data_IF_355840990848
#
_entry.id   IF_355840990848
#
_cell.length_a   1.000
_cell.length_b   1.000
_cell.length_c   1.000
_cell.angle_alpha   90.00
_cell.angle_beta   90.00
_cell.angle_gamma   90.00
#
_symmetry.space_group_name_H-M   'P 1'
#
loop_
_entity.id
_entity.type
_entity.pdbx_description
1 polymer ?
#
# COMPACT_ATOMS: atom_id res chain seq x y z
N UNK A 1 -8.39 33.56 -27.20
CA UNK A 1 -7.11 32.41 -26.99
C UNK A 1 -5.81 32.97 -26.41
N UNK A 2 -6.04 33.15 -24.88
CA UNK A 2 -5.06 33.93 -24.10
C UNK A 2 -5.26 34.28 -22.60
N UNK A 3 -6.26 33.64 -21.86
CA UNK A 3 -6.66 33.15 -20.55
C UNK A 3 -5.26 31.77 -19.62
N UNK A 4 -5.43 31.17 -20.94
CA UNK A 4 -4.84 29.84 -20.21
C UNK A 4 -3.33 29.74 -19.66
N UNK A 5 -2.69 30.73 -20.29
CA UNK A 5 -1.16 30.88 -20.39
C UNK A 5 -0.42 31.78 -19.24
N UNK A 6 -1.64 32.87 -18.63
CA UNK A 6 -1.17 33.32 -17.57
C UNK A 6 -0.96 32.68 -16.24
N UNK A 7 -1.72 31.29 -16.39
CA UNK A 7 -1.83 30.08 -14.60
C UNK A 7 -1.30 28.84 -15.13
N UNK A 8 -0.66 28.70 -16.42
CA UNK A 8 -0.55 27.58 -16.39
C UNK A 8 1.43 27.68 -16.47
N UNK A 9 1.76 29.35 -16.17
CA UNK A 9 3.35 29.43 -16.20
C UNK A 9 3.62 29.31 -14.65
N UNK A 10 3.11 30.32 -13.92
CA UNK A 10 3.39 30.03 -12.25
C UNK A 10 3.34 28.58 -11.67
N UNK A 11 2.01 27.99 -12.44
CA UNK A 11 1.60 26.25 -12.22
C UNK A 11 3.17 25.52 -12.47
N UNK A 12 3.64 25.64 -13.34
CA UNK A 12 4.66 25.38 -13.88
C UNK A 12 6.30 25.40 -13.25
N UNK A 13 6.14 26.49 -12.87
CA UNK A 13 7.53 27.60 -11.59
C UNK A 13 6.56 26.58 -10.29
N UNK A 14 6.49 26.41 -10.10
CA UNK A 14 5.62 25.78 -8.44
C UNK A 14 6.40 24.51 -8.95
N UNK A 15 5.19 23.14 -9.27
CA UNK A 15 5.75 22.48 -9.55
C UNK A 15 7.36 21.74 -9.70
N UNK A 16 7.79 22.73 -10.50
CA UNK A 16 9.44 22.70 -10.38
C UNK A 16 10.07 22.83 -9.22
N UNK A 17 9.82 23.90 -8.90
CA UNK A 17 10.25 24.59 -7.50
C UNK A 17 9.95 23.08 -5.97
N UNK A 18 8.75 23.27 -6.27
CA UNK A 18 8.02 22.06 -5.27
C UNK A 18 9.20 20.21 -5.78
N UNK A 19 9.61 20.09 -6.72
CA UNK A 19 9.94 19.30 -7.20
C UNK A 19 11.59 18.89 -6.89
N UNK A 20 12.36 20.49 -6.90
CA UNK A 20 13.36 20.56 -6.48
C UNK A 20 13.85 20.98 -5.25
N UNK A 21 12.96 21.17 -4.29
CA UNK A 21 13.42 20.92 -3.10
C UNK A 21 13.21 19.51 -2.67
N UNK A 22 11.81 19.45 -2.92
CA UNK A 22 11.87 17.87 -2.32
C UNK A 22 12.63 16.77 -2.39
N UNK A 23 13.51 16.68 -3.58
CA UNK A 23 14.48 16.48 -4.13
C UNK A 23 16.09 16.39 -3.23
N UNK A 24 16.02 17.58 -3.54
CA UNK A 24 17.37 18.50 -2.76
C UNK A 24 17.27 18.36 -1.04
N UNK A 25 15.97 18.00 -0.06
CA UNK A 25 15.83 17.99 1.27
C UNK A 25 15.87 16.67 1.61
N UNK A 26 15.68 15.76 0.74
CA UNK A 26 15.42 14.36 0.90
C UNK A 26 16.59 13.95 0.85
N UNK A 27 17.55 13.89 0.05
CA UNK A 27 18.69 13.23 -0.73
C UNK A 27 20.11 13.56 0.17
N UNK A 28 20.53 14.89 0.81
CA UNK A 28 21.98 15.07 1.62
C UNK A 28 21.84 14.77 2.95
N UNK A 29 20.88 14.35 3.83
CA UNK A 29 20.96 14.18 5.49
C UNK A 29 20.25 12.76 5.59
N UNK A 30 19.54 12.00 4.77
CA UNK A 30 18.97 11.00 5.80
C UNK A 30 19.77 9.49 5.97
N UNK A 31 21.10 9.98 6.92
CA UNK A 31 20.95 8.65 7.84
C UNK A 31 20.12 8.09 7.93
N UNK A 32 19.47 6.54 7.48
CA UNK A 32 18.67 5.65 8.12
C UNK A 32 18.85 4.81 8.98
N UNK A 33 18.05 4.71 10.17
CA UNK A 33 18.24 3.90 10.94
C UNK A 33 18.46 2.25 10.29
N UNK A 34 19.40 2.00 10.66
CA UNK A 34 19.56 0.23 9.98
C UNK A 34 17.65 -0.78 10.22
N UNK A 35 17.05 -0.78 11.29
CA UNK A 35 16.35 -1.17 11.38
C UNK A 35 14.99 -0.48 10.32
N UNK A 36 14.60 0.74 9.80
CA UNK A 36 13.60 0.97 8.70
C UNK A 36 14.10 0.05 7.19
N UNK A 37 15.77 0.32 7.08
CA UNK A 37 15.91 -0.50 5.90
C UNK A 37 15.98 -1.96 5.38
N UNK A 38 16.04 -2.44 6.95
CA UNK A 38 15.50 -4.01 7.09
C UNK A 38 14.29 -4.02 7.12
N UNK A 39 13.25 -3.25 7.61
CA UNK A 39 11.80 -3.32 7.47
C UNK A 39 11.17 -3.11 6.31
N UNK A 40 11.61 -2.14 5.27
CA UNK A 40 11.14 -1.92 4.22
C UNK A 40 11.68 -3.02 3.08
N UNK A 41 12.77 -3.21 3.20
CA UNK A 41 13.40 -4.59 2.29
C UNK A 41 12.50 -5.63 2.68
N UNK A 42 12.00 -5.89 3.48
CA UNK A 42 11.53 -6.95 4.06
C UNK A 42 10.05 -6.77 3.59
N UNK A 43 9.41 -5.61 3.50
CA UNK A 43 7.58 -5.43 2.70
C UNK A 43 7.94 -5.35 1.48
N UNK A 44 9.22 -5.00 0.77
CA UNK A 44 9.76 -5.09 -0.91
C UNK A 44 9.77 -6.46 -1.36
N UNK A 45 9.89 -7.31 -0.63
CA UNK A 45 10.57 -8.24 -0.80
C UNK A 45 9.55 -9.55 -0.56
N UNK A 46 8.33 -9.19 0.32
CA UNK A 46 7.10 -9.46 0.29
C UNK A 46 6.19 -8.93 -1.10
N UNK A 47 6.37 -8.17 -1.35
CA UNK A 47 5.55 -7.53 -2.42
C UNK A 47 6.17 -8.16 -3.61
N UNK A 48 7.61 -7.65 -3.67
CA UNK A 48 7.98 -8.35 -5.07
C UNK A 48 7.61 -10.22 -5.13
N UNK A 49 7.55 -10.59 -4.28
CA UNK A 49 7.56 -12.11 -4.40
C UNK A 49 5.93 -11.82 -4.71
N UNK A 50 5.11 -11.19 -4.42
CA UNK A 50 3.44 -11.29 -4.80
C UNK A 50 3.04 -10.87 -5.86
N UNK A 51 3.83 -10.12 -6.58
CA UNK A 51 4.09 -9.07 -8.30
C UNK A 51 3.93 -10.64 -9.13
N UNK A 52 4.34 -11.67 -8.05
CA UNK A 52 4.54 -12.83 -9.42
C UNK A 52 3.27 -13.52 -10.00
N UNK A 53 2.29 -13.72 -8.78
CA UNK A 53 0.70 -13.93 -8.69
C UNK A 53 -0.06 -13.33 -9.69
N UNK A 54 0.73 -11.97 -10.18
CA UNK A 54 -0.51 -11.62 -11.36
C UNK A 54 0.32 -11.94 -13.03
N UNK A 55 1.57 -12.83 -12.67
CA UNK A 55 1.63 -13.96 -14.13
C UNK A 55 0.45 -14.47 -13.64
N UNK A 56 0.23 -15.20 -12.88
CA UNK A 56 -0.26 -16.59 -12.62
C UNK A 56 -1.51 -15.82 -12.84
N UNK A 57 -2.48 -14.79 -12.51
CA UNK A 57 -3.61 -14.29 -12.59
C UNK A 57 -3.83 -13.97 -14.26
N UNK A 58 -2.84 -13.63 -14.99
CA UNK A 58 -3.37 -13.43 -16.51
C UNK A 58 -3.45 -14.52 -16.84
N UNK A 59 -2.39 -15.69 -16.68
CA UNK A 59 -2.47 -17.08 -17.09
C UNK A 59 -4.04 -17.54 -16.81
N UNK A 60 -4.46 -17.42 -15.91
CA UNK A 60 -5.46 -17.84 -15.23
C UNK A 60 -7.21 -17.27 -16.27
N UNK A 61 -7.08 -16.03 -16.42
CA UNK A 61 -7.58 -15.16 -17.36
C UNK A 61 -8.01 -15.97 -18.64
N UNK A 62 -6.54 -15.78 -19.30
CA UNK A 62 -6.62 -16.42 -20.65
C UNK A 62 -7.27 -17.80 -21.01
N UNK A 63 -6.58 -18.77 -20.18
CA UNK A 63 -7.02 -19.93 -19.95
C UNK A 63 -8.90 -20.34 -19.55
N UNK A 64 -9.21 -19.15 -19.02
CA UNK A 64 -10.79 -19.14 -19.02
C UNK A 64 -11.59 -18.45 -20.22
N UNK A 65 -10.77 -17.49 -20.59
CA UNK A 65 -11.08 -17.39 -21.54
C UNK A 65 -11.32 -18.23 -23.50
N UNK A 66 -10.06 -18.90 -22.91
CA UNK A 66 -9.97 -19.93 -24.43
C UNK A 66 -10.79 -20.90 -23.82
N UNK A 67 -11.44 -21.37 -22.43
CA UNK A 67 -12.32 -22.33 -22.15
C UNK A 67 -13.81 -21.97 -22.83
N UNK A 68 -13.99 -20.36 -22.45
CA UNK A 68 -15.35 -20.01 -23.00
C UNK A 68 -15.26 -19.92 -24.32
N UNK A 69 -14.52 -19.61 -24.81
CA UNK A 69 -15.05 -19.12 -26.56
C UNK A 69 -14.22 -20.27 -27.79
N UNK A 70 -13.38 -21.27 -27.11
CA UNK A 70 -13.24 -22.04 -28.02
C UNK A 70 -13.71 -23.79 -27.59
N UNK A 71 -14.04 -23.64 -25.96
CA UNK A 71 -15.37 -25.12 -25.66
C UNK A 71 -15.93 -24.78 -25.30
N UNK A 72 -17.07 -23.90 -25.23
CA UNK A 72 -18.22 -23.45 -24.63
C UNK A 72 -18.43 -23.59 -23.07
N UNK A 73 -17.08 -23.85 -22.35
CA UNK A 73 -17.04 -24.09 -20.70
C UNK A 73 -16.47 -22.94 -20.00
N UNK A 74 -18.11 -23.32 -19.39
CA UNK A 74 -17.60 -22.67 -17.82
C UNK A 74 -17.24 -22.67 -16.28
N UNK A 75 -16.09 -22.60 -16.51
CA UNK A 75 -15.70 -23.24 -14.64
C UNK A 75 -15.71 -22.35 -13.61
N UNK A 76 -16.74 -21.85 -12.93
CA UNK A 76 -16.45 -21.02 -11.85
C UNK A 76 -15.72 -21.73 -10.81
N UNK A 77 -15.05 -22.52 -10.44
CA UNK A 77 -13.61 -22.34 -10.31
C UNK A 77 -12.51 -21.38 -10.55
N UNK A 78 -12.34 -21.31 -11.67
CA UNK A 78 -11.80 -20.91 -12.33
C UNK A 78 -11.77 -18.96 -12.17
N UNK A 79 -12.79 -18.69 -12.05
CA UNK A 79 -13.72 -17.49 -11.73
C UNK A 79 -13.58 -17.10 -10.27
N UNK A 80 -13.86 -17.64 -9.61
CA UNK A 80 -13.77 -17.38 -8.56
C UNK A 80 -12.00 -17.37 -7.61
N UNK A 81 -11.11 -18.39 -8.15
CA UNK A 81 -9.98 -17.78 -7.84
C UNK A 81 -9.43 -16.45 -8.72
N UNK A 82 -9.95 -16.39 -9.73
CA UNK A 82 -9.42 -15.29 -10.32
C UNK A 82 -9.52 -13.91 -9.40
N UNK A 83 -10.75 -13.59 -8.39
CA UNK A 83 -11.29 -13.00 -7.56
C UNK A 83 -10.19 -12.86 -6.19
N UNK A 84 -9.46 -13.93 -5.95
CA UNK A 84 -9.07 -14.27 -5.15
C UNK A 84 -7.54 -14.19 -4.97
N UNK A 85 -6.94 -14.17 -5.81
CA UNK A 85 -5.58 -13.58 -6.44
C UNK A 85 -5.47 -12.14 -6.78
N UNK A 86 -6.91 -11.67 -7.52
CA UNK A 86 -6.57 -10.52 -7.63
C UNK A 86 -6.99 -9.40 -6.01
N UNK A 87 -7.46 -10.38 -5.15
CA UNK A 87 -7.69 -9.26 -4.21
C UNK A 87 -6.48 -9.51 -3.57
N UNK A 88 -5.79 -10.88 -3.22
CA UNK A 88 -4.43 -10.85 -2.83
C UNK A 88 -3.54 -9.84 -3.16
N UNK A 89 -3.12 -9.97 -4.94
CA UNK A 89 -2.47 -8.77 -5.49
C UNK A 89 -2.72 -7.37 -4.88
N UNK A 90 -3.62 -6.87 -5.12
CA UNK A 90 -4.20 -5.30 -4.93
C UNK A 90 -3.95 -5.48 -2.74
N UNK A 91 -4.48 -6.39 -2.11
CA UNK A 91 -4.53 -5.83 -0.53
C UNK A 91 -2.95 -5.99 -0.31
N UNK A 92 -1.63 -6.71 -0.68
CA UNK A 92 -0.64 -6.92 -0.45
C UNK A 92 0.27 -5.28 -0.89
N UNK A 93 -0.28 -4.84 -2.49
CA UNK A 93 0.46 -3.76 -3.25
C UNK A 93 0.38 -2.42 -2.14
N UNK A 94 -0.87 -2.45 -1.56
CA UNK A 94 -0.84 -1.47 -0.64
C UNK A 94 0.08 -1.09 0.32
N UNK A 95 0.48 -2.08 0.45
CA UNK A 95 1.16 -2.12 1.53
C UNK A 95 2.87 -1.98 1.23
N UNK A 96 2.92 -2.70 -0.03
CA UNK A 96 4.34 -2.40 -1.10
C UNK A 96 4.03 -0.57 -1.13
N UNK A 97 3.12 0.08 -1.74
CA UNK A 97 2.91 1.19 -2.22
C UNK A 97 2.95 2.08 -1.32
N UNK A 98 3.07 1.57 -0.05
CA UNK A 98 3.32 2.62 1.35
C UNK A 98 4.92 2.75 1.85
N UNK A 99 5.69 2.00 1.18
CA UNK A 99 7.07 1.91 1.06
C UNK A 99 7.68 3.01 0.14
N UNK A 100 6.76 3.05 -1.14
CA UNK A 100 7.57 3.56 -2.20
C UNK A 100 7.02 5.20 -2.45
N UNK A 101 6.11 5.33 -1.04
CA UNK A 101 5.49 7.21 -0.60
C UNK A 101 4.82 7.19 -1.75
N UNK A 102 3.62 6.75 -2.80
CA UNK A 102 3.29 6.72 -3.64
C UNK A 102 1.50 6.80 -2.96
N UNK A 103 2.08 6.87 -1.55
CA UNK A 103 0.58 7.17 -1.01
C UNK A 103 -0.12 8.57 -1.07
N UNK A 104 -1.34 9.00 -1.99
CA UNK A 104 -1.29 10.50 -2.12
C UNK A 104 -1.81 11.05 -0.99
N UNK A 105 -0.42 12.27 -0.94
CA UNK A 105 -0.35 12.63 0.52
C UNK A 105 -1.43 13.79 0.15
N UNK A 106 -1.90 14.83 0.68
CA UNK A 106 -2.12 15.82 1.03
C UNK A 106 -1.41 17.27 0.73
N UNK A 107 -0.97 17.12 -0.32
CA UNK A 107 0.25 17.69 -0.82
C UNK A 107 -0.02 19.36 -0.61
N UNK A 108 -0.76 19.76 -0.84
CA UNK A 108 -1.58 20.99 -1.27
C UNK A 108 -1.29 21.62 0.13
N UNK A 109 -1.97 21.36 0.89
CA UNK A 109 -1.86 21.93 2.24
C UNK A 109 0.01 21.69 2.84
N UNK A 110 0.38 21.23 2.70
CA UNK A 110 1.73 20.81 3.51
C UNK A 110 2.95 22.15 2.96
N UNK A 111 2.55 23.00 1.38
CA UNK A 111 4.03 23.69 1.05
C UNK A 111 4.02 25.07 1.85
N UNK A 112 2.96 25.85 2.69
CA UNK A 112 2.84 26.73 4.10
C UNK A 112 3.58 26.69 4.64
N UNK A 113 4.08 25.25 5.18
CA UNK A 113 4.46 24.51 6.31
C UNK A 113 6.12 24.80 6.25
N UNK A 114 6.87 24.98 7.64
CA UNK A 114 8.59 24.84 7.79
C UNK A 114 8.30 23.22 7.69
N UNK A 115 9.67 22.64 7.16
CA UNK A 115 9.79 21.16 7.06
C UNK A 115 9.68 20.11 8.56
N UNK A 116 10.11 21.08 9.80
CA UNK A 116 9.51 20.31 10.60
C UNK A 116 8.03 20.20 11.34
N UNK A 117 7.32 21.09 10.99
CA UNK A 117 6.22 20.77 10.91
C UNK A 117 5.08 19.86 10.25
N UNK A 118 5.35 19.76 8.85
CA UNK A 118 5.26 18.88 8.15
C UNK A 118 5.34 17.29 8.46
N UNK A 119 6.64 17.54 9.23
CA UNK A 119 7.05 15.92 9.76
C UNK A 119 6.30 15.39 10.98
N UNK A 120 6.23 16.38 11.83
CA UNK A 120 4.93 16.26 12.93
C UNK A 120 3.75 16.40 12.29
N UNK A 121 3.12 16.61 11.76
CA UNK A 121 1.82 16.48 10.72
C UNK A 121 1.68 14.77 10.68
N UNK A 122 2.80 14.90 9.72
CA UNK A 122 2.51 13.38 9.22
C UNK A 122 3.01 12.04 10.38
N UNK A 123 3.72 12.59 11.45
CA UNK A 123 3.43 11.63 12.21
C UNK A 123 2.02 11.03 12.93
N UNK A 124 1.96 12.06 13.43
CA UNK A 124 0.67 12.39 13.76
C UNK A 124 -0.86 11.55 13.11
N UNK A 125 -0.97 11.88 11.55
CA UNK A 125 -1.72 11.56 10.58
C UNK A 125 -1.80 10.02 10.60
N UNK A 126 -0.31 9.61 10.69
CA UNK A 126 0.13 7.91 10.39
C UNK A 126 -0.59 7.27 12.03
N UNK A 127 0.17 8.28 13.15
CA UNK A 127 -0.71 7.68 14.77
C UNK A 127 -2.15 7.71 15.18
N UNK A 128 -2.43 8.51 14.26
CA UNK A 128 -3.76 8.48 14.84
C UNK A 128 -5.16 8.55 13.68
N UNK A 129 -4.37 8.31 12.52
CA UNK A 129 -5.81 8.04 11.85
C UNK A 129 -5.40 7.07 11.00
N UNK A 130 -3.49 6.74 11.01
CA UNK A 130 -3.66 5.37 9.94
C UNK A 130 -3.45 3.99 10.72
N UNK A 131 -2.63 4.07 12.07
CA UNK A 131 -2.66 3.10 12.66
C UNK A 131 -3.95 2.68 13.56
N UNK A 132 -4.50 3.23 13.94
CA UNK A 132 -6.23 3.00 14.46
C UNK A 132 -7.09 2.16 13.42
N UNK A 133 -6.66 3.02 12.27
CA UNK A 133 -7.99 2.08 11.43
C UNK A 133 -7.19 0.69 10.92
N UNK A 134 -5.95 0.50 10.45
CA UNK A 134 -5.50 -0.63 10.29
C UNK A 134 -5.37 -1.63 11.49
N UNK A 135 -5.71 -1.37 12.83
CA UNK A 135 -5.88 -2.14 14.05
C UNK A 135 -7.21 -2.69 13.81
N UNK A 136 -8.06 -1.67 13.41
CA UNK A 136 -9.68 -2.21 13.28
C UNK A 136 -9.77 -3.07 11.99
N UNK A 137 -8.93 -3.07 11.20
CA UNK A 137 -9.00 -3.83 9.96
C UNK A 137 -8.45 -5.32 10.36
N UNK A 138 -7.27 -4.98 10.91
CA UNK A 138 -6.77 -6.70 11.17
C UNK A 138 -7.48 -7.41 12.19
N UNK A 139 -8.53 -6.28 13.07
CA UNK A 139 -9.03 -7.04 14.08
C UNK A 139 -10.76 -7.88 13.38
N UNK A 140 -11.35 -7.49 13.07
CA UNK A 140 -12.38 -7.86 11.82
C UNK A 140 -11.94 -8.62 10.76
N UNK A 141 -10.56 -8.45 10.64
CA UNK A 141 -9.82 -9.84 9.64
C UNK A 141 -10.02 -10.64 9.84
N UNK A 142 -9.03 -10.64 11.28
CA UNK A 142 -9.27 -12.34 12.23
C UNK A 142 -10.19 -12.85 12.42
N UNK A 143 -11.29 -11.81 13.06
CA UNK A 143 -12.50 -12.63 12.89
C UNK A 143 -13.54 -13.08 11.86
N UNK A 144 -13.12 -12.53 10.78
CA UNK A 144 -13.68 -12.98 9.49
C UNK A 144 -12.87 -14.42 8.96
N UNK A 145 -11.91 -14.37 9.28
CA UNK A 145 -10.63 -15.68 8.66
C UNK A 145 -11.37 -17.04 10.05
N UNK A 146 -11.32 -16.09 11.49
CA UNK A 146 -11.86 -17.49 12.29
C UNK A 146 -13.04 -18.33 12.03
N UNK A 147 -13.90 -17.02 12.06
CA UNK A 147 -15.60 -17.59 11.75
C UNK A 147 -15.29 -18.40 10.22
N UNK A 148 -14.79 -18.30 9.05
CA UNK A 148 -14.64 -18.92 8.10
C UNK A 148 -14.17 -20.16 8.25
N UNK A 149 -12.79 -20.27 9.03
CA UNK A 149 -12.11 -21.62 9.42
C UNK A 149 -13.17 -22.30 10.19
N UNK A 150 -13.72 -22.01 11.04
CA UNK A 150 -14.66 -22.81 12.18
C UNK A 150 -15.95 -23.51 11.09
N UNK A 151 -16.41 -22.68 10.25
CA UNK A 151 -17.61 -23.36 9.22
C UNK A 151 -17.64 -23.68 8.15
N UNK A 152 -15.80 -24.15 8.04
CA UNK A 152 -15.62 -24.53 6.99
C UNK A 152 -16.07 -23.99 5.37
N UNK A 153 -16.23 -22.74 5.41
CA UNK A 153 -17.01 -21.82 4.72
C UNK A 153 -16.39 -22.56 3.47
N UNK A 154 -17.35 -22.51 1.97
CA UNK A 154 -17.29 -23.39 0.88
C UNK A 154 -17.89 -22.04 0.37
N UNK A 155 -17.60 -21.99 -1.36
CA UNK A 155 -18.35 -21.06 -2.16
C UNK A 155 -19.73 -21.41 -2.24
N UNK A 156 -20.69 -20.63 -2.02
CA UNK A 156 -22.22 -20.73 -2.44
C UNK A 156 -22.45 -21.31 -3.58
N UNK A 157 -21.59 -21.55 -4.54
CA UNK A 157 -21.46 -22.39 -6.14
C UNK A 157 -21.12 -23.65 -5.58
N UNK A 158 -21.97 -25.04 -5.82
CA UNK A 158 -21.76 -26.06 -5.97
C UNK A 158 -20.32 -27.03 -6.37
N UNK A 159 -19.88 -26.36 -7.63
CA UNK A 159 -18.30 -26.92 -8.38
C UNK A 159 -17.20 -25.74 -7.49
N UNK A 160 -17.98 -24.63 -6.63
CA UNK A 160 -16.85 -23.40 -6.33
C UNK A 160 -15.92 -23.57 -5.62
N UNK A 161 -15.45 -22.90 -5.29
CA UNK A 161 -13.12 -22.65 -3.89
C UNK A 161 -13.83 -23.77 -2.73
N UNK A 162 -13.61 -24.77 -2.41
CA UNK A 162 -14.17 -25.03 -0.71
C UNK A 162 -12.95 -24.51 0.28
N UNK A 163 -12.46 -24.09 -0.01
CA UNK A 163 -11.38 -22.88 0.97
C UNK A 163 -11.56 -21.57 0.99
N UNK A 164 -12.61 -21.20 1.32
CA UNK A 164 -12.58 -19.92 1.48
C UNK A 164 -11.95 -18.79 2.59
N UNK A 165 -11.78 -19.35 3.85
CA UNK A 165 -10.79 -18.78 4.29
C UNK A 165 -9.40 -18.45 4.46
N UNK A 166 -8.80 -19.14 3.06
CA UNK A 166 -7.98 -18.71 2.56
C UNK A 166 -7.51 -16.93 2.21
N UNK A 167 -8.49 -16.24 1.39
CA UNK A 167 -8.45 -15.23 0.84
C UNK A 167 -9.42 -14.42 1.78
N UNK A 168 -9.31 -14.62 2.85
CA UNK A 168 -10.33 -14.47 4.44
C UNK A 168 -9.10 -13.73 5.31
N UNK A 169 -8.25 -14.73 5.15
CA UNK A 169 -6.67 -14.33 5.99
C UNK A 169 -5.54 -13.41 5.42
N UNK A 170 -5.87 -13.38 3.88
CA UNK A 170 -5.03 -12.16 3.06
C UNK A 170 -5.35 -11.05 4.00
N UNK A 171 -6.45 -10.22 4.20
CA UNK A 171 -6.97 -9.51 4.76
C UNK A 171 -5.99 -8.62 6.06
N UNK A 172 -6.11 -10.04 6.99
CA UNK A 172 -5.16 -9.34 8.52
C UNK A 172 -3.42 -9.78 7.79
N UNK A 173 -3.23 -10.47 7.22
CA UNK A 173 -1.92 -10.65 7.04
C UNK A 173 -1.14 -9.12 5.80
N UNK A 174 -1.99 -8.82 5.25
CA UNK A 174 -1.64 -7.81 4.27
C UNK A 174 -1.63 -6.16 5.35
N UNK A 175 -2.68 -5.90 6.00
CA UNK A 175 -2.88 -5.21 7.19
C UNK A 175 -1.23 -5.18 7.94
N UNK A 176 -1.30 -6.32 8.38
CA UNK A 176 0.05 -6.30 9.52
C UNK A 176 1.06 -5.97 8.99
N UNK A 177 1.65 -6.32 7.11
CA UNK A 177 2.79 -5.93 6.44
C UNK A 177 2.48 -4.33 6.50
N UNK A 178 1.59 -3.62 6.24
CA UNK A 178 1.04 -1.97 5.97
C UNK A 178 1.23 -1.46 7.62
N UNK A 179 0.73 -2.17 8.42
CA UNK A 179 1.17 -1.87 9.97
C UNK A 179 3.43 -1.85 10.18
N UNK A 180 3.79 -2.67 9.54
CA UNK A 180 5.40 -2.49 9.44
C UNK A 180 6.07 -1.44 8.50
N UNK A 181 5.17 -1.26 8.25
CA UNK A 181 5.67 -0.16 6.48
C UNK A 181 5.30 0.97 7.14
N UNK A 182 4.15 1.14 7.71
CA UNK A 182 3.65 2.55 8.59
C UNK A 182 4.61 2.86 9.82
N UNK A 183 4.92 1.74 10.99
CA UNK A 183 5.79 1.63 11.68
C UNK A 183 7.59 2.73 11.29
N UNK A 184 7.83 1.92 10.28
CA UNK A 184 8.56 2.17 9.64
C UNK A 184 8.67 3.84 9.63
N UNK A 185 7.62 4.07 8.79
CA UNK A 185 7.63 5.65 8.38
C UNK A 185 7.44 6.53 9.26
N UNK A 186 6.75 6.34 10.77
CA UNK A 186 7.02 6.69 11.95
C UNK A 186 8.49 7.34 12.37
N UNK A 187 9.10 6.40 12.30
CA UNK A 187 10.15 5.82 13.36
C UNK A 187 11.24 6.91 12.21
N UNK A 188 10.95 6.73 10.79
CA UNK A 188 12.05 7.49 10.39
C UNK A 188 11.39 9.16 10.13
N UNK A 189 10.66 9.68 10.44
CA UNK A 189 10.50 11.00 10.80
C UNK A 189 10.79 11.85 12.22
N UNK A 190 10.65 10.89 12.97
CA UNK A 190 10.81 10.53 14.60
C UNK A 190 12.31 11.32 14.38
N UNK A 191 13.16 9.88 14.13
CA UNK A 191 14.70 9.88 13.73
C UNK A 191 15.52 11.25 12.92
N UNK A 192 14.68 11.92 12.03
CA UNK A 192 14.54 13.18 11.32
C UNK A 192 14.53 14.29 12.49
N UNK A 193 13.40 14.09 13.04
CA UNK A 193 13.26 15.54 14.12
C UNK A 193 14.22 15.14 15.39
N UNK A 194 14.74 14.03 15.67
CA UNK A 194 16.03 14.56 16.34
C UNK A 194 17.19 14.31 16.17
N UNK A 195 17.54 14.37 15.27
CA UNK A 195 18.85 14.78 14.70
C UNK A 195 19.07 16.60 14.48
N UNK A 196 17.92 17.20 13.60
CA UNK A 196 17.46 18.16 13.75
C UNK A 196 17.74 19.73 15.36
N UNK A 197 17.91 18.79 16.11
CA UNK A 197 17.41 19.20 17.48
C UNK A 197 19.63 19.10 17.87
N UNK A 198 20.31 18.49 16.83
CA UNK A 198 21.97 18.56 17.13
C UNK A 198 22.66 19.51 16.59
N UNK A 199 21.99 20.00 15.72
CA UNK A 199 22.78 21.14 14.62
C UNK A 199 22.61 22.35 15.05
N UNK A 200 21.75 22.63 15.82
CA UNK A 200 20.92 24.37 16.50
C UNK A 200 21.30 24.75 17.93
N UNK A 201 22.26 24.29 18.02
CA UNK A 201 23.60 25.33 19.79
C UNK A 201 24.85 25.85 19.26
#
# INVERSE_FOLDING_TARGET
MKITDHIVEPLKIYDDITHTRDSEVTSKDEEFPKICKILNAFVFKVGTAISWLSILLIAIIVIQVLLRYLFSINLVQLEELQWHLYATIIMFGLSYAMVNHSHVRVDILRVKFNPRLQRKIEIFGVLILMIPFILIVIKYGVDLTEEALRINERSSSPTGLPYRWIVKSVMPISFSLLLIASISRVIRHTSYLLKGRKNGN
#
